data_IF_757916293831
#
_entry.id   IF_757916293831
#
_cell.length_a   1.000
_cell.length_b   1.000
_cell.length_c   1.000
_cell.angle_alpha   90.00
_cell.angle_beta   90.00
_cell.angle_gamma   90.00
#
_symmetry.space_group_name_H-M   'P 1'
#
loop_
_entity.id
_entity.type
_entity.pdbx_description
1 polymer ?
#
# COMPACT_ATOMS: atom_id res chain seq x y z
N UNK A 1 3.64 4.03 -4.05
CA UNK A 1 2.64 4.57 -4.89
C UNK A 1 2.90 6.18 -5.54
N UNK A 2 3.03 6.53 -6.76
CA UNK A 2 3.40 7.71 -7.27
C UNK A 2 2.22 8.58 -7.01
N UNK A 3 2.51 9.86 -6.16
CA UNK A 3 1.32 11.09 -5.85
C UNK A 3 0.88 11.50 -7.65
N UNK A 4 -0.15 11.89 -7.44
CA UNK A 4 -0.32 12.60 -8.54
C UNK A 4 -0.85 14.41 -8.31
N UNK A 5 -1.99 14.44 -7.13
CA UNK A 5 -2.35 15.27 -6.95
C UNK A 5 -3.59 15.33 -5.42
N UNK A 6 -3.63 16.25 -4.91
CA UNK A 6 -4.19 16.77 -3.73
C UNK A 6 -5.11 17.84 -4.05
N UNK A 7 -6.41 17.74 -3.42
CA UNK A 7 -7.09 18.37 -3.47
C UNK A 7 -8.28 18.39 -2.79
N UNK A 8 -9.14 20.08 -1.84
CA UNK A 8 -10.02 19.64 -0.95
C UNK A 8 -11.46 19.36 -1.48
N UNK A 9 -12.40 18.70 -0.27
CA UNK A 9 -13.82 17.96 -1.04
C UNK A 9 -14.41 18.26 0.38
N UNK A 10 -15.77 18.23 0.39
CA UNK A 10 -16.29 18.57 1.45
C UNK A 10 -16.70 17.38 2.38
N UNK A 11 -17.02 17.33 3.32
CA UNK A 11 -17.43 15.70 4.23
C UNK A 11 -19.16 15.72 3.90
N UNK A 12 -19.75 16.47 3.42
CA UNK A 12 -21.51 16.04 2.96
C UNK A 12 -21.68 15.37 1.75
N UNK A 13 -22.47 14.87 1.63
CA UNK A 13 -22.76 14.12 0.14
C UNK A 13 -22.11 14.87 -0.75
N UNK A 14 -21.92 15.98 -1.05
CA UNK A 14 -21.74 16.82 -2.37
C UNK A 14 -20.20 16.87 -2.51
N UNK A 15 -19.32 15.82 -1.15
CA UNK A 15 -18.03 15.82 -1.12
C UNK A 15 -17.58 14.52 -2.45
N UNK A 16 -18.72 13.79 -2.93
CA UNK A 16 -18.47 13.32 -4.17
C UNK A 16 -18.61 13.86 -5.48
N UNK A 17 -19.41 14.87 -5.33
CA UNK A 17 -19.01 15.52 -6.75
C UNK A 17 -17.80 16.50 -6.54
N UNK A 18 -17.39 16.52 -5.55
CA UNK A 18 -16.30 17.40 -5.73
C UNK A 18 -14.89 16.45 -5.52
N UNK A 19 -14.79 14.76 -5.79
CA UNK A 19 -14.04 14.29 -5.69
C UNK A 19 -14.02 13.96 -7.65
N UNK A 20 -15.42 13.69 -8.17
CA UNK A 20 -15.50 13.76 -9.51
C UNK A 20 -14.76 15.03 -10.68
N UNK A 21 -14.83 15.92 -9.58
CA UNK A 21 -14.44 17.44 -10.42
C UNK A 21 -12.75 18.09 -10.39
N UNK A 22 -12.85 16.98 -9.28
CA UNK A 22 -11.14 17.22 -8.55
C UNK A 22 -10.31 16.08 -9.65
N UNK A 23 -10.99 14.68 -9.60
CA UNK A 23 -10.60 14.27 -10.29
C UNK A 23 -10.75 14.48 -12.48
N UNK A 24 -11.58 14.99 -12.93
CA UNK A 24 -12.04 15.70 -14.03
C UNK A 24 -10.46 16.62 -14.46
N UNK A 25 -10.50 17.14 -13.15
CA UNK A 25 -9.32 18.44 -13.40
C UNK A 25 -7.66 18.03 -13.37
N UNK A 26 -7.31 16.95 -13.38
CA UNK A 26 -6.19 16.59 -13.07
C UNK A 26 -5.78 15.58 -14.04
N UNK A 27 -4.41 15.79 -14.72
CA UNK A 27 -4.15 14.51 -15.44
C UNK A 27 -3.14 13.43 -14.95
N UNK A 28 -2.92 12.09 -15.36
CA UNK A 28 -3.03 11.25 -14.92
C UNK A 28 -2.00 10.17 -15.74
N UNK A 29 -1.07 10.82 -16.25
CA UNK A 29 -0.28 10.14 -17.45
C UNK A 29 -0.62 8.72 -17.41
N UNK A 30 0.12 8.43 -16.47
CA UNK A 30 -0.15 6.26 -16.25
C UNK A 30 -1.61 5.78 -17.34
N UNK A 31 -2.75 6.71 -17.25
CA UNK A 31 -4.21 6.30 -18.01
C UNK A 31 -3.59 6.81 -19.44
N UNK A 32 -2.97 7.61 -19.72
CA UNK A 32 -2.99 7.85 -21.44
C UNK A 32 -2.45 6.32 -22.11
N UNK A 33 -1.71 5.41 -21.99
CA UNK A 33 -1.18 4.41 -22.36
C UNK A 33 -1.81 2.99 -21.54
N UNK A 34 -2.90 3.12 -20.68
CA UNK A 34 -3.78 1.85 -20.05
C UNK A 34 -4.83 1.44 -20.64
N UNK A 35 -5.33 0.32 -20.81
CA UNK A 35 -6.67 -0.12 -21.44
C UNK A 35 -7.76 -0.29 -20.51
N UNK A 36 -7.32 -1.00 -19.31
CA UNK A 36 -8.09 -0.79 -18.39
C UNK A 36 -7.77 -0.22 -16.87
N UNK A 37 -8.20 0.23 -15.74
CA UNK A 37 -8.40 0.62 -15.00
C UNK A 37 -8.98 -0.31 -13.33
N UNK A 38 -8.68 0.25 -12.23
CA UNK A 38 -9.31 0.63 -11.38
C UNK A 38 -9.46 1.67 -10.27
N UNK A 39 -10.19 1.93 -9.42
CA UNK A 39 -9.63 2.45 -8.48
C UNK A 39 -10.15 1.86 -7.03
N UNK A 40 -9.00 2.64 -6.07
CA UNK A 40 -9.27 2.16 -4.81
C UNK A 40 -8.88 3.24 -3.74
N UNK A 41 -9.77 3.30 -2.87
CA UNK A 41 -9.97 4.26 -1.43
C UNK A 41 -9.91 3.80 -0.24
N UNK A 42 -9.02 4.25 0.69
CA UNK A 42 -9.77 4.41 1.85
C UNK A 42 -9.94 5.67 2.66
N UNK A 43 -10.66 5.57 3.49
CA UNK A 43 -10.99 6.95 4.31
C UNK A 43 -10.99 7.10 5.60
N UNK A 44 -10.42 8.19 6.15
CA UNK A 44 -10.22 8.45 7.28
C UNK A 44 -11.37 9.70 7.70
N UNK A 45 -11.36 9.56 9.13
CA UNK A 45 -12.77 10.51 9.42
C UNK A 45 -14.42 10.32 9.42
N UNK A 46 -14.59 11.30 9.41
CA UNK A 46 -16.01 11.32 9.17
C UNK A 46 -16.72 12.16 7.85
N UNK A 47 -17.45 11.24 7.47
CA UNK A 47 -18.15 11.47 6.12
C UNK A 47 -19.55 11.37 5.62
N UNK A 48 -20.61 11.87 4.89
CA UNK A 48 -21.58 11.52 5.09
C UNK A 48 -21.84 10.21 3.18
N UNK A 49 -20.58 10.08 3.16
CA UNK A 49 -20.54 8.84 1.83
C UNK A 49 -19.57 7.74 2.50
N UNK A 50 -19.80 6.86 1.60
CA UNK A 50 -18.66 5.39 1.73
C UNK A 50 -17.08 5.43 0.67
N UNK A 51 -16.31 4.88 1.02
CA UNK A 51 -15.56 4.81 0.36
C UNK A 51 -15.87 3.78 -1.22
N UNK A 52 -16.83 3.14 -1.36
CA UNK A 52 -17.25 2.34 -2.50
C UNK A 52 -18.22 3.60 -3.32
N UNK A 53 -18.94 4.81 -2.64
CA UNK A 53 -19.58 5.46 -3.71
C UNK A 53 -18.19 6.81 -4.11
N UNK A 54 -16.98 7.00 -3.29
CA UNK A 54 -15.82 7.50 -3.74
C UNK A 54 -15.01 6.74 -5.00
N UNK A 55 -14.93 5.85 -4.63
CA UNK A 55 -14.63 4.70 -6.21
C UNK A 55 -15.00 5.16 -6.92
N UNK A 56 -16.97 5.03 -7.26
CA UNK A 56 -17.67 4.66 -7.88
C UNK A 56 -17.67 6.57 -9.08
N UNK A 57 -18.21 7.26 -8.21
CA UNK A 57 -17.85 8.92 -8.19
C UNK A 57 -16.02 9.09 -9.68
N UNK A 58 -14.85 9.08 -8.34
CA UNK A 58 -13.70 8.66 -9.18
C UNK A 58 -13.71 8.46 -10.26
N UNK A 59 -13.87 6.71 -10.59
CA UNK A 59 -13.97 5.75 -11.31
C UNK A 59 -15.11 6.23 -13.08
N UNK A 60 -16.40 6.90 -12.80
CA UNK A 60 -17.06 7.67 -13.61
C UNK A 60 -16.26 8.97 -14.06
N UNK A 61 -15.11 9.86 -13.20
CA UNK A 61 -14.81 10.60 -13.70
C UNK A 61 -13.60 10.58 -15.05
N UNK A 62 -12.60 9.45 -14.33
CA UNK A 62 -11.89 8.76 -15.35
C UNK A 62 -12.11 8.12 -16.78
N UNK A 63 -13.56 7.31 -16.34
CA UNK A 63 -14.29 7.14 -17.65
C UNK A 63 -14.59 8.13 -18.72
N UNK A 64 -15.31 9.09 -18.23
CA UNK A 64 -15.46 10.35 -18.66
C UNK A 64 -14.56 11.18 -19.79
N UNK A 65 -13.14 10.81 -19.17
CA UNK A 65 -12.22 11.56 -19.43
C UNK A 65 -10.69 10.79 -20.40
N UNK A 66 -10.62 9.90 -19.93
CA UNK A 66 -10.13 8.80 -20.80
C UNK A 66 -10.38 7.73 -21.27
N UNK A 67 -11.76 7.74 -21.42
CA UNK A 67 -12.38 6.20 -21.92
C UNK A 67 -11.75 5.30 -21.63
N UNK A 68 -11.47 5.13 -20.54
CA UNK A 68 -10.91 3.74 -20.07
C UNK A 68 -11.96 2.58 -19.49
N UNK A 69 -11.30 1.30 -19.37
CA UNK A 69 -12.28 0.37 -19.04
C UNK A 69 -12.25 -0.14 -17.67
N UNK A 70 -13.19 0.06 -17.06
CA UNK A 70 -13.20 -0.53 -15.47
C UNK A 70 -12.67 -1.97 -15.86
N UNK A 71 -11.59 -2.61 -14.86
CA UNK A 71 -11.75 -4.33 -14.44
C UNK A 71 -11.05 -4.06 -13.18
N UNK A 72 -11.75 -4.73 -12.05
CA UNK A 72 -11.31 -4.73 -10.26
C UNK A 72 -10.90 -5.64 -10.50
N UNK A 73 -10.37 -6.68 -11.44
CA UNK A 73 -9.37 -8.02 -11.29
C UNK A 73 -8.20 -7.73 -11.79
N UNK A 74 -8.14 -7.36 -13.46
CA UNK A 74 -7.16 -7.80 -14.28
C UNK A 74 -7.32 -6.23 -14.82
N UNK A 75 -6.81 -5.25 -13.77
CA UNK A 75 -6.14 -3.91 -14.60
C UNK A 75 -5.12 -3.52 -14.80
N UNK A 76 -4.69 -2.57 -15.29
CA UNK A 76 -3.57 -2.38 -15.84
C UNK A 76 -3.22 -1.29 -14.50
N UNK A 77 -3.40 0.14 -14.60
CA UNK A 77 -3.41 1.27 -13.38
C UNK A 77 -4.63 0.75 -12.33
N UNK A 78 -3.98 1.12 -11.24
CA UNK A 78 -5.14 1.21 -9.96
C UNK A 78 -4.88 2.57 -9.70
N UNK A 79 -5.41 3.24 -9.79
CA UNK A 79 -5.62 5.05 -8.95
C UNK A 79 -6.16 4.58 -7.58
N UNK A 80 -5.60 5.30 -7.02
CA UNK A 80 -5.87 5.69 -5.37
C UNK A 80 -6.21 6.80 -5.65
N UNK A 81 -7.56 6.79 -4.81
CA UNK A 81 -8.03 7.81 -4.48
C UNK A 81 -8.68 8.30 -2.88
N UNK A 82 -7.48 8.17 -1.69
CA UNK A 82 -7.81 8.12 -0.50
C UNK A 82 -8.54 9.40 -0.16
N UNK A 83 -9.21 9.59 1.14
CA UNK A 83 -10.09 10.21 1.82
C UNK A 83 -9.79 10.53 2.90
N UNK A 84 -9.24 12.01 3.59
CA UNK A 84 -8.75 12.04 4.93
C UNK A 84 -9.22 13.45 5.59
N UNK A 85 -10.05 13.56 6.08
CA UNK A 85 -10.66 14.30 6.63
C UNK A 85 -11.38 15.44 5.55
N UNK A 86 -11.17 16.75 5.01
CA UNK A 86 -11.70 17.81 3.93
C UNK A 86 -10.91 17.23 2.57
N UNK A 87 -9.67 16.57 2.72
CA UNK A 87 -9.12 16.53 1.56
C UNK A 87 -8.69 14.71 0.87
N UNK A 88 -8.91 15.23 -0.54
CA UNK A 88 -8.73 13.48 -1.05
C UNK A 88 -7.41 14.12 -2.07
N UNK A 89 -6.52 12.85 -1.49
CA UNK A 89 -4.80 11.99 -2.05
C UNK A 89 -5.61 11.05 -3.44
N UNK A 90 -4.80 11.87 -4.54
CA UNK A 90 -4.67 10.81 -6.02
C UNK A 90 -3.58 10.01 -6.44
N UNK A 91 -3.57 8.89 -6.12
CA UNK A 91 -1.89 8.47 -6.63
C UNK A 91 -1.84 7.48 -7.67
N UNK A 92 -0.91 6.87 -8.36
CA UNK A 92 -0.81 5.38 -9.37
C UNK A 92 -0.54 4.96 -8.07
N UNK A 93 -0.59 3.33 -8.24
CA UNK A 93 0.23 2.26 -7.27
C UNK A 93 0.91 1.77 -8.20
N UNK A 94 2.59 1.85 -7.58
CA UNK A 94 3.45 1.20 -8.82
C UNK A 94 3.14 -0.21 -8.52
N UNK A 95 3.28 -0.83 -7.34
CA UNK A 95 3.48 -2.38 -6.96
C UNK A 95 1.91 -3.03 -6.95
N UNK A 96 2.17 -4.34 -7.78
CA UNK A 96 0.28 -4.81 -7.41
C UNK A 96 0.67 -5.47 -6.41
N UNK A 97 1.38 -5.93 -5.22
CA UNK A 97 1.30 -6.73 -4.11
C UNK A 97 2.23 -5.50 -2.87
N UNK A 98 1.84 -5.94 -2.03
CA UNK A 98 1.94 -4.91 -0.82
C UNK A 98 3.92 -5.41 -1.24
N UNK A 99 4.82 -4.36 -1.06
CA UNK A 99 6.21 -4.88 -0.42
C UNK A 99 6.47 -5.42 1.15
N UNK A 100 6.06 -5.37 1.77
CA UNK A 100 6.19 -6.48 3.20
C UNK A 100 5.87 -8.01 2.61
N UNK A 101 5.54 -7.91 1.69
CA UNK A 101 5.44 -9.23 1.33
C UNK A 101 6.89 -9.74 0.85
N UNK A 102 7.86 -9.70 1.54
CA UNK A 102 9.36 -10.12 1.06
C UNK A 102 9.71 -11.51 0.77
N UNK A 103 8.73 -12.28 1.76
CA UNK A 103 9.38 -13.96 1.27
C UNK A 103 8.18 -14.53 1.62
N UNK A 104 8.33 -15.83 0.51
CA UNK A 104 6.71 -16.66 1.16
C UNK A 104 7.04 -17.51 2.37
N UNK A 105 5.72 -16.98 2.83
CA UNK A 105 5.39 -17.63 4.49
C UNK A 105 4.46 -18.94 4.28
N UNK A 106 5.24 -20.17 4.62
CA UNK A 106 4.22 -21.87 4.56
C UNK A 106 3.75 -21.38 5.96
N UNK A 107 3.98 -20.81 6.57
CA UNK A 107 3.63 -20.40 8.10
C UNK A 107 3.05 -19.03 8.63
N UNK A 108 2.17 -18.48 8.80
CA UNK A 108 1.66 -17.23 8.92
C UNK A 108 1.53 -17.26 10.99
N UNK A 109 2.23 -16.96 11.19
CA UNK A 109 2.01 -16.84 13.08
C UNK A 109 1.24 -16.07 13.21
N UNK A 110 0.02 -15.87 13.94
CA UNK A 110 -0.52 -15.03 14.53
C UNK A 110 -0.12 -13.54 14.90
N UNK A 111 0.87 -13.67 15.86
CA UNK A 111 1.71 -12.78 16.33
C UNK A 111 2.82 -12.35 15.23
N UNK A 112 3.01 -12.47 14.06
CA UNK A 112 4.16 -12.27 13.01
C UNK A 112 4.37 -10.60 12.82
N UNK A 113 5.04 -9.93 13.15
CA UNK A 113 5.85 -8.85 12.82
C UNK A 113 5.82 -8.74 10.99
N UNK A 114 5.73 -7.45 10.60
CA UNK A 114 6.14 -7.01 9.06
C UNK A 114 7.20 -7.19 9.40
N UNK A 115 7.88 -7.83 7.77
CA UNK A 115 8.96 -7.70 7.26
C UNK A 115 9.63 -6.38 7.29
N UNK A 116 9.18 -5.12 6.92
CA UNK A 116 9.65 -3.89 7.20
C UNK A 116 9.94 -3.40 8.34
N UNK A 117 9.17 -3.64 9.21
CA UNK A 117 9.29 -3.68 10.68
C UNK A 117 10.58 -4.33 11.11
N UNK A 118 10.87 -5.43 10.57
CA UNK A 118 12.18 -6.39 11.16
C UNK A 118 13.34 -5.76 10.86
N UNK A 119 13.25 -5.11 9.18
CA UNK A 119 14.10 -4.49 8.83
C UNK A 119 14.62 -3.43 9.68
N UNK A 120 13.49 -2.66 10.10
CA UNK A 120 14.17 -1.18 11.24
C UNK A 120 14.39 -1.92 12.49
N UNK A 121 14.26 -2.87 12.59
CA UNK A 121 14.48 -3.17 14.34
C UNK A 121 16.49 -3.75 13.71
N UNK A 122 16.43 -3.98 12.86
CA UNK A 122 18.07 -4.19 12.68
C UNK A 122 18.83 -3.32 11.90
N UNK A 123 18.40 -2.60 11.32
CA UNK A 123 18.97 -1.21 11.58
C UNK A 123 18.97 -0.37 12.48
N UNK A 124 18.52 -0.42 13.28
CA UNK A 124 18.64 0.21 14.80
C UNK A 124 19.63 -0.18 15.92
N UNK A 125 18.98 -1.60 15.32
CA UNK A 125 20.15 -2.41 16.33
C UNK A 125 22.20 -2.33 15.86
N UNK A 126 21.99 -2.05 14.81
CA UNK A 126 23.30 -1.70 13.92
C UNK A 126 23.92 -2.94 13.59
N UNK A 127 23.32 -3.93 13.53
CA UNK A 127 24.17 -4.86 12.32
C UNK A 127 24.70 -4.85 11.24
N UNK A 128 25.62 -5.66 11.56
CA UNK A 128 26.66 -5.18 10.69
C UNK A 128 27.22 -6.78 9.67
N UNK A 129 28.36 -6.89 8.92
CA UNK A 129 28.71 -7.60 8.37
C UNK A 129 29.50 -8.56 9.88
N UNK A 130 29.77 -9.61 9.96
CA UNK A 130 30.44 -10.67 10.58
C UNK A 130 29.72 -10.23 12.15
N UNK A 131 28.43 -9.81 11.89
CA UNK A 131 28.36 -10.12 13.57
C UNK A 131 27.11 -10.95 13.85
N UNK A 132 27.02 -11.10 15.40
CA UNK A 132 25.90 -12.87 15.67
C UNK A 132 24.62 -11.79 16.17
N UNK A 133 23.70 -12.27 15.63
CA UNK A 133 22.05 -11.77 15.87
C UNK A 133 21.47 -13.02 16.63
N UNK A 134 20.94 -12.82 17.18
CA UNK A 134 20.04 -13.82 18.76
C UNK A 134 18.72 -12.82 18.95
N UNK A 135 17.61 -13.44 18.05
CA UNK A 135 15.95 -13.64 18.22
C UNK A 135 15.57 -14.53 19.14
N UNK A 136 15.61 -13.97 20.76
CA UNK A 136 15.21 -15.20 21.46
C UNK A 136 13.68 -15.42 21.79
N UNK A 137 12.79 -14.54 21.04
CA UNK A 137 10.89 -15.04 20.40
C UNK A 137 10.33 -14.51 19.00
N UNK A 138 11.67 -15.51 18.43
CA UNK A 138 11.86 -15.79 17.05
C UNK A 138 9.99 -15.77 16.40
N UNK A 139 9.44 -16.79 17.05
CA UNK A 139 8.10 -17.35 16.36
C UNK A 139 8.63 -17.47 15.06
N UNK A 140 7.23 -17.23 14.24
CA UNK A 140 7.54 -17.17 12.99
C UNK A 140 8.88 -16.90 11.77
N UNK A 141 10.15 -16.68 12.92
CA UNK A 141 11.27 -16.67 12.09
C UNK A 141 11.38 -15.03 11.58
N UNK A 142 10.34 -14.01 11.51
CA UNK A 142 10.44 -12.86 10.54
C UNK A 142 11.42 -12.33 10.89
N UNK A 143 12.23 -11.62 11.87
CA UNK A 143 13.44 -11.33 12.23
C UNK A 143 14.72 -12.11 11.15
N UNK A 144 14.66 -12.97 11.75
CA UNK A 144 15.97 -13.92 11.39
C UNK A 144 15.76 -13.95 10.10
N UNK A 145 15.08 -14.02 9.44
CA UNK A 145 14.58 -14.27 8.07
C UNK A 145 14.99 -13.34 7.14
N UNK A 146 14.72 -11.65 7.32
CA UNK A 146 14.99 -10.81 7.03
C UNK A 146 16.35 -10.43 7.14
N UNK A 147 16.81 -10.42 8.00
CA UNK A 147 18.51 -10.74 8.35
C UNK A 147 19.00 -11.37 7.51
N UNK A 148 18.93 -12.71 7.34
CA UNK A 148 19.22 -13.31 6.52
C UNK A 148 19.34 -12.74 4.68
N UNK A 149 18.18 -12.37 4.25
CA UNK A 149 17.95 -11.42 3.23
C UNK A 149 18.71 -10.57 2.87
N UNK A 150 19.27 -9.82 4.13
CA UNK A 150 19.70 -8.74 3.48
C UNK A 150 21.30 -8.80 3.77
N UNK A 151 21.69 -9.47 4.67
CA UNK A 151 22.93 -9.66 4.87
C UNK A 151 24.18 -11.04 4.07
N UNK A 152 22.54 -11.77 3.10
CA UNK A 152 23.30 -12.91 2.39
C UNK A 152 24.64 -13.67 3.34
N UNK A 153 24.69 -14.26 4.26
CA UNK A 153 25.28 -14.98 5.11
C UNK A 153 26.18 -14.25 5.54
N UNK A 154 26.27 -12.84 5.26
CA UNK A 154 27.49 -11.92 6.39
C UNK A 154 27.32 -12.26 8.06
N UNK A 155 26.38 -12.63 8.36
CA UNK A 155 25.61 -12.11 9.53
C UNK A 155 25.62 -14.17 10.48
N UNK A 156 25.66 -13.95 11.54
CA UNK A 156 25.56 -15.24 12.12
C UNK A 156 24.18 -15.08 13.03
N UNK A 157 22.93 -15.50 12.52
CA UNK A 157 21.68 -15.63 12.90
C UNK A 157 21.52 -16.67 13.76
N UNK A 158 20.77 -16.13 14.87
CA UNK A 158 20.16 -17.30 16.15
C UNK A 158 19.23 -17.08 16.00
N UNK A 159 18.03 -17.95 16.50
CA UNK A 159 16.43 -17.80 16.65
C UNK A 159 16.07 -18.78 17.78
N UNK A 160 15.37 -18.60 18.69
CA UNK A 160 15.16 -19.39 19.64
C UNK A 160 13.68 -18.79 20.22
N UNK A 161 11.96 -19.48 20.11
CA UNK A 161 10.90 -19.62 20.73
C UNK A 161 10.38 -20.49 21.37
N UNK A 162 10.16 -20.40 21.96
CA UNK A 162 9.29 -21.76 23.51
C UNK A 162 7.92 -22.64 22.29
N UNK A 163 7.65 -22.05 21.90
CA UNK A 163 6.68 -22.92 20.97
C UNK A 163 6.66 -23.73 19.60
N UNK A 164 8.26 -24.24 20.00
CA UNK A 164 9.17 -25.17 19.01
C UNK A 164 8.14 -26.34 19.26
#
# INVERSE_FOLDING_TARGET
MKHVSVFEIRTGEEGLLDVYKGLGNIEIEDLENAETFRVTCQRIGEHAFTSIQVQKHAGQAIVDKYSRKVDLKSFDVNVVCDVVGSKCYVGVQLTRESLHKRFDRPFNHPAAIKAPLAYGMLRIAGVDDGDVLLDPFCGGGTIPIEAAQVWDGSVNIFGSDINN
#
